data_IF_225477136844
#
_entry.id   IF_225477136844
#
_cell.length_a   1.000
_cell.length_b   1.000
_cell.length_c   1.000
_cell.angle_alpha   90.00
_cell.angle_beta   90.00
_cell.angle_gamma   90.00
#
_symmetry.space_group_name_H-M   'P 1'
#
loop_
_entity.id
_entity.type
_entity.pdbx_description
1 polymer ?
#
# COMPACT_ATOMS: atom_id res chain seq x y z
N UNK A 1 -0.82 -8.45 9.13
CA UNK A 1 0.99 -7.98 8.60
C UNK A 1 1.79 -9.12 8.87
N UNK A 2 2.52 -9.51 7.96
CA UNK A 2 2.97 -10.53 7.76
C UNK A 2 3.94 -11.03 6.93
N UNK A 3 5.78 -11.06 6.94
CA UNK A 3 6.62 -11.03 6.18
C UNK A 3 6.19 -11.87 4.96
N UNK A 4 5.51 -13.21 5.06
CA UNK A 4 4.76 -13.84 3.69
C UNK A 4 3.78 -13.28 2.91
N UNK A 5 2.97 -12.51 3.81
CA UNK A 5 2.22 -11.70 2.92
C UNK A 5 2.64 -10.26 2.27
N UNK A 6 3.63 -9.80 2.59
CA UNK A 6 4.14 -8.59 2.04
C UNK A 6 4.97 -8.73 1.05
N UNK A 7 5.24 -10.32 0.74
CA UNK A 7 6.27 -10.83 -0.21
C UNK A 7 4.93 -11.13 -1.67
N UNK A 8 4.02 -11.92 -1.28
CA UNK A 8 2.83 -11.97 -1.81
C UNK A 8 2.08 -10.24 -2.75
N UNK A 9 1.97 -9.49 -2.11
CA UNK A 9 1.30 -8.01 -2.09
C UNK A 9 1.92 -7.19 -2.87
N UNK A 10 3.94 -7.31 -2.66
CA UNK A 10 4.29 -6.43 -3.12
C UNK A 10 4.64 -7.80 -4.94
N UNK A 11 4.77 -8.80 -5.14
CA UNK A 11 4.74 -9.64 -5.83
C UNK A 11 3.59 -9.10 -7.25
N UNK A 12 2.15 -8.76 -6.44
CA UNK A 12 1.25 -8.82 -7.35
C UNK A 12 1.35 -7.01 -7.70
N UNK A 13 1.35 -6.71 -6.46
CA UNK A 13 1.96 -4.29 -7.09
C UNK A 13 2.88 -4.47 -8.47
N UNK A 14 3.82 -5.29 -7.43
CA UNK A 14 5.18 -5.34 -9.42
C UNK A 14 4.74 -5.46 -10.32
N UNK A 15 3.86 -6.11 -11.11
CA UNK A 15 3.36 -7.26 -11.79
C UNK A 15 2.21 -6.42 -12.34
N UNK A 16 1.29 -5.67 -11.75
CA UNK A 16 0.61 -4.63 -11.57
C UNK A 16 1.08 -3.51 -12.28
N UNK A 17 1.82 -2.90 -11.70
CA UNK A 17 2.37 -1.78 -11.74
C UNK A 17 3.00 -2.06 -13.44
N UNK A 18 3.98 -2.77 -13.74
CA UNK A 18 4.24 -3.46 -15.31
C UNK A 18 3.00 -3.00 -16.00
N UNK A 19 2.01 -3.84 -15.93
CA UNK A 19 0.61 -3.79 -16.53
C UNK A 19 -0.05 -2.36 -16.49
N UNK A 20 -0.04 -2.05 -15.80
CA UNK A 20 -0.69 -0.28 -16.19
C UNK A 20 0.68 0.65 -16.59
N UNK A 21 1.86 0.46 -16.86
CA UNK A 21 2.78 1.01 -17.48
C UNK A 21 3.45 2.08 -16.57
N UNK A 22 3.20 1.61 -15.36
CA UNK A 22 4.56 2.58 -14.32
C UNK A 22 5.44 2.78 -14.87
N UNK A 23 6.19 3.89 -14.74
CA UNK A 23 7.47 4.00 -15.31
C UNK A 23 8.74 3.86 -13.95
N UNK A 24 9.95 3.38 -14.40
CA UNK A 24 10.67 2.84 -13.41
C UNK A 24 11.17 3.98 -12.60
N UNK A 25 11.50 3.29 -11.17
CA UNK A 25 11.18 4.57 -10.29
C UNK A 25 10.62 5.04 -9.28
N UNK A 26 8.97 4.50 -10.21
CA UNK A 26 7.78 4.94 -9.42
C UNK A 26 8.01 4.22 -8.01
N UNK A 27 7.24 4.99 -7.01
CA UNK A 27 7.14 4.68 -5.39
C UNK A 27 5.98 3.70 -5.47
N UNK A 28 5.75 2.39 -4.59
CA UNK A 28 4.58 1.89 -4.69
C UNK A 28 3.80 1.98 -3.29
N UNK A 29 2.86 2.63 -2.59
CA UNK A 29 2.83 2.93 -1.13
C UNK A 29 2.09 1.69 -0.79
N UNK A 30 2.60 0.94 0.10
CA UNK A 30 1.98 -0.01 0.51
C UNK A 30 1.07 0.41 2.05
N UNK A 31 -0.23 -0.02 2.24
CA UNK A 31 -0.94 0.83 3.01
C UNK A 31 -1.01 -0.13 4.35
N UNK A 32 -1.01 -0.01 5.63
CA UNK A 32 -1.07 -0.06 7.30
C UNK A 32 -2.42 0.66 7.13
N UNK A 33 -3.22 0.59 6.74
CA UNK A 33 -4.54 0.80 6.98
C UNK A 33 -5.45 0.34 8.11
N UNK A 34 -4.76 0.20 9.19
CA UNK A 34 -5.52 0.18 11.20
C UNK A 34 -4.37 0.56 11.75
N UNK A 35 -5.20 1.20 13.01
CA UNK A 35 -4.51 1.59 14.41
C UNK A 35 -3.43 0.57 15.14
N UNK A 36 -2.18 -0.07 14.51
CA UNK A 36 -1.42 -1.02 15.05
C UNK A 36 -0.86 -0.27 16.67
N UNK A 37 -0.78 -0.92 17.40
CA UNK A 37 -0.33 -0.59 18.79
C UNK A 37 1.28 -0.68 18.58
N UNK A 38 1.96 0.43 19.25
CA UNK A 38 3.62 0.73 19.31
C UNK A 38 4.29 -0.73 19.62
N UNK A 39 3.37 -1.55 20.69
CA UNK A 39 4.35 -2.61 20.86
C UNK A 39 4.19 -4.11 20.09
N UNK A 40 3.24 -3.89 18.95
CA UNK A 40 3.12 -4.95 18.11
C UNK A 40 3.29 -4.47 16.89
N UNK A 41 4.08 -3.41 16.72
CA UNK A 41 5.15 -2.97 15.62
C UNK A 41 6.02 -4.16 14.67
N UNK A 42 7.09 -4.58 15.73
CA UNK A 42 7.86 -5.48 15.55
C UNK A 42 7.87 -7.05 15.01
N UNK A 43 6.35 -7.18 15.16
CA UNK A 43 6.04 -8.63 15.15
C UNK A 43 4.77 -8.47 13.91
N UNK A 44 4.53 -7.51 13.12
CA UNK A 44 3.65 -7.12 12.17
C UNK A 44 3.86 -6.53 11.29
N UNK A 45 4.01 -5.01 11.56
CA UNK A 45 4.09 -4.49 10.38
C UNK A 45 5.45 -4.37 9.93
N UNK A 46 6.65 -4.44 10.66
CA UNK A 46 8.21 -4.88 10.34
C UNK A 46 8.39 -5.36 9.92
N UNK A 47 7.93 -6.85 10.12
CA UNK A 47 7.88 -7.84 9.00
C UNK A 47 7.46 -8.15 7.54
N UNK A 48 6.19 -7.29 8.05
CA UNK A 48 5.43 -7.17 6.33
C UNK A 48 6.07 -6.61 5.30
N UNK A 49 7.37 -5.14 5.94
CA UNK A 49 7.71 -4.62 5.14
C UNK A 49 9.31 -5.30 4.71
N UNK A 50 9.80 -5.81 5.81
CA UNK A 50 10.98 -6.68 5.10
C UNK A 50 10.27 -8.10 3.97
N UNK A 51 8.96 -8.21 3.85
CA UNK A 51 8.67 -9.09 3.18
C UNK A 51 8.74 -8.41 1.73
N UNK A 52 7.73 -6.94 1.73
CA UNK A 52 8.00 -6.26 0.65
C UNK A 52 9.20 -5.89 -0.12
N UNK A 53 9.75 -5.30 0.60
CA UNK A 53 11.60 -5.20 0.65
C UNK A 53 12.49 -6.00 -0.12
N UNK A 54 12.18 -7.67 0.30
CA UNK A 54 13.10 -8.59 -0.29
C UNK A 54 12.35 -8.79 -1.80
N UNK A 55 11.19 -8.06 -2.24
CA UNK A 55 10.41 -8.49 -3.72
C UNK A 55 11.43 -7.18 -4.52
N UNK A 56 10.86 -5.86 -3.59
CA UNK A 56 10.57 -4.72 -4.48
C UNK A 56 12.32 -4.59 -4.88
N UNK A 57 13.61 -4.62 -3.89
CA UNK A 57 14.92 -4.65 -4.45
C UNK A 57 15.25 -5.18 -5.43
N UNK A 58 14.53 -6.20 -6.22
CA UNK A 58 14.88 -6.75 -7.74
C UNK A 58 14.17 -6.71 -8.34
N UNK A 59 13.28 -5.12 -8.34
CA UNK A 59 13.06 -4.27 -9.37
C UNK A 59 12.83 -3.23 -9.46
N UNK A 60 12.86 -2.54 -11.14
CA UNK A 60 12.38 -1.24 -11.32
C UNK A 60 11.78 -0.11 -10.43
N UNK A 61 11.01 -0.42 -9.60
CA UNK A 61 10.03 0.13 -8.34
C UNK A 61 10.58 0.29 -6.74
N UNK A 62 9.98 1.30 -6.32
CA UNK A 62 10.80 1.70 -4.80
C UNK A 62 9.39 1.46 -3.79
N UNK A 63 10.11 1.08 -2.74
CA UNK A 63 8.28 0.48 -1.76
C UNK A 63 8.37 2.27 -0.91
N UNK A 64 6.73 2.54 -0.55
CA UNK A 64 6.34 3.40 0.29
C UNK A 64 5.58 2.89 1.24
N UNK A 65 5.44 3.54 2.43
CA UNK A 65 4.19 3.17 2.92
C UNK A 65 3.31 4.11 3.09
N UNK A 66 1.70 3.98 2.94
CA UNK A 66 0.84 4.70 3.85
C UNK A 66 0.40 3.62 4.62
N UNK A 67 0.08 4.88 6.20
CA UNK A 67 -0.45 4.39 7.24
C UNK A 67 0.26 5.49 8.54
N UNK A 68 -0.41 5.42 9.98
CA UNK A 68 -0.05 6.45 10.84
C UNK A 68 1.70 6.74 10.79
N UNK A 69 1.58 7.80 11.81
CA UNK A 69 3.34 8.46 12.34
C UNK A 69 3.95 7.37 12.73
N UNK A 70 3.64 6.60 13.75
CA UNK A 70 4.00 5.63 14.41
C UNK A 70 4.69 4.27 13.37
N UNK A 71 3.69 3.59 12.51
CA UNK A 71 3.99 2.68 11.77
C UNK A 71 4.82 3.56 10.56
N UNK A 72 4.92 4.48 10.25
CA UNK A 72 6.22 5.06 9.68
C UNK A 72 7.08 5.38 9.66
N UNK A 73 7.63 5.80 10.86
CA UNK A 73 8.27 5.87 11.68
C UNK A 73 9.11 4.05 11.85
N UNK A 74 8.73 3.18 12.53
CA UNK A 74 8.97 2.10 12.47
C UNK A 74 9.80 1.25 11.40
N UNK A 75 9.19 1.46 9.95
CA UNK A 75 9.80 1.24 8.39
C UNK A 75 10.87 2.23 7.91
N UNK A 76 10.60 3.43 8.36
CA UNK A 76 11.60 4.38 7.25
C UNK A 76 12.75 3.80 7.02
N UNK A 77 13.50 3.57 7.33
CA UNK A 77 14.67 2.16 6.87
C UNK A 77 14.52 1.67 6.10
N UNK A 78 13.46 1.06 5.65
CA UNK A 78 13.19 -0.32 4.50
C UNK A 78 12.39 0.56 3.44
N UNK A 79 11.57 2.16 3.40
CA UNK A 79 10.75 2.41 2.52
C UNK A 79 11.62 4.11 1.97
N UNK A 80 11.44 3.86 0.80
CA UNK A 80 11.64 5.10 0.40
C UNK A 80 10.81 6.78 1.02
N UNK A 81 9.87 6.74 0.98
CA UNK A 81 8.87 7.36 1.75
C UNK A 81 7.84 7.02 1.93
N UNK A 82 7.40 8.07 3.29
CA UNK A 82 6.14 7.85 3.78
C UNK A 82 5.27 8.66 3.10
N UNK A 83 3.55 8.28 2.87
CA UNK A 83 2.09 9.09 3.25
C UNK A 83 1.82 8.51 4.08
N UNK A 84 1.53 9.61 4.69
CA UNK A 84 1.46 9.62 6.53
C UNK A 84 -0.27 9.86 6.45
N UNK A 85 -1.15 8.96 7.32
CA UNK A 85 -2.47 9.39 7.49
C UNK A 85 -3.27 9.63 8.06
N UNK A 86 -2.42 11.22 8.84
CA UNK A 86 -3.04 11.78 9.50
C UNK A 86 -4.89 12.66 9.49
N UNK A 87 -4.98 11.90 8.90
CA UNK A 87 -7.16 12.26 8.75
C UNK A 87 -7.52 11.45 9.81
N UNK A 88 -6.96 10.42 9.94
CA UNK A 88 -7.28 9.49 11.12
C UNK A 88 -6.87 9.89 12.60
N UNK A 89 -6.90 10.95 13.11
CA UNK A 89 -6.77 11.79 14.37
C UNK A 89 -6.90 10.95 15.39
N UNK A 90 -7.51 10.82 15.39
CA UNK A 90 -8.08 9.44 16.23
C UNK A 90 -7.42 8.39 16.47
N UNK A 91 -6.47 7.88 16.12
CA UNK A 91 -5.71 7.09 15.55
C UNK A 91 -4.25 6.87 17.17
N UNK A 92 -4.49 5.95 17.65
CA UNK A 92 -3.25 6.10 18.55
C UNK A 92 -1.55 6.04 17.69
N UNK A 93 -1.43 5.95 16.61
CA UNK A 93 -0.14 5.83 15.89
C UNK A 93 0.08 6.81 15.50
N UNK A 94 -1.18 8.23 15.47
CA UNK A 94 -0.79 9.69 15.27
C UNK A 94 -0.51 10.10 16.84
N UNK A 95 -0.97 10.07 17.73
CA UNK A 95 -0.78 10.86 18.81
C UNK A 95 0.77 10.53 19.02
N UNK A 96 1.29 11.97 19.47
CA UNK A 96 2.63 11.68 20.20
C UNK A 96 3.56 11.61 19.27
N UNK A 97 3.49 10.95 18.29
CA UNK A 97 4.72 9.99 16.86
C UNK A 97 4.73 11.81 16.56
N UNK A 98 6.53 11.75 16.07
CA UNK A 98 7.03 13.02 15.02
C UNK A 98 6.66 12.85 13.55
N UNK A 99 6.31 13.19 13.08
CA UNK A 99 6.36 13.09 11.17
C UNK A 99 7.98 12.61 11.01
N UNK A 100 7.89 11.61 10.24
CA UNK A 100 8.58 10.81 9.45
C UNK A 100 9.57 11.91 8.70
N UNK A 101 10.89 11.71 8.60
CA UNK A 101 11.78 12.67 7.67
C UNK A 101 11.37 12.36 6.03
N UNK A 102 10.83 11.32 5.84
CA UNK A 102 11.07 11.07 4.31
C UNK A 102 9.62 11.30 4.11
N UNK A 103 8.43 11.84 4.61
CA UNK A 103 7.37 11.75 4.35
C UNK A 103 7.16 12.78 2.71
N UNK A 104 6.34 12.47 2.31
CA UNK A 104 6.35 12.88 0.58
C UNK A 104 4.83 12.97 0.75
N UNK A 105 3.81 12.54 1.46
CA UNK A 105 2.33 12.78 1.40
C UNK A 105 1.77 12.75 3.09
N UNK A 106 0.84 13.52 2.84
CA UNK A 106 -0.01 13.67 4.30
C UNK A 106 -1.47 14.02 4.28
N UNK A 107 -2.32 13.06 4.26
CA UNK A 107 -3.15 12.92 4.13
C UNK A 107 -4.46 13.40 5.75
N UNK A 108 -4.64 14.50 5.59
CA UNK A 108 -5.37 15.19 6.67
C UNK A 108 -6.78 15.82 6.21
N UNK A 109 -7.88 15.16 5.10
CA UNK A 109 -8.87 15.63 5.31
C UNK A 109 -9.63 14.89 4.32
N UNK A 110 -10.62 15.06 4.47
CA UNK A 110 -12.05 14.28 3.00
C UNK A 110 -12.76 15.22 2.74
N UNK A 111 -13.18 15.25 1.13
CA UNK A 111 -14.24 16.40 0.71
C UNK A 111 -15.06 15.54 -0.20
N UNK A 112 -16.25 15.65 -0.36
CA UNK A 112 -17.28 15.16 -1.76
C UNK A 112 -16.90 16.17 -2.79
N UNK A 113 -16.41 15.83 -4.01
CA UNK A 113 -16.68 16.51 -5.08
C UNK A 113 -17.64 17.01 -5.59
N UNK A 114 -18.27 18.40 -5.29
CA UNK A 114 -19.50 18.39 -5.69
C UNK A 114 -19.93 18.70 -6.70
N UNK A 115 -18.98 18.18 -7.70
CA UNK A 115 -19.59 17.99 -9.43
C UNK A 115 -19.86 16.20 -9.73
N UNK A 116 -19.27 15.46 -8.76
CA UNK A 116 -18.91 14.07 -9.19
C UNK A 116 -19.58 13.24 -8.30
N UNK A 117 -19.98 13.81 -6.80
CA UNK A 117 -20.44 13.06 -5.87
C UNK A 117 -19.33 12.12 -5.40
N UNK A 118 -18.26 11.95 -5.43
CA UNK A 118 -17.00 10.89 -5.23
C UNK A 118 -16.29 11.90 -4.34
N UNK A 119 -16.16 10.94 -3.25
CA UNK A 119 -15.33 11.71 -1.87
C UNK A 119 -13.94 11.25 -2.30
N UNK A 120 -12.79 12.59 -1.73
CA UNK A 120 -11.58 12.74 -1.75
C UNK A 120 -10.88 13.38 -1.11
N UNK A 121 -9.59 12.54 -1.00
CA UNK A 121 -8.55 12.71 0.70
C UNK A 121 -8.14 13.84 0.02
N UNK A 122 -7.91 14.91 0.69
CA UNK A 122 -6.47 16.18 0.85
C UNK A 122 -5.55 15.37 1.35
N UNK A 123 -4.19 16.13 0.34
CA UNK A 123 -3.01 15.37 1.14
C UNK A 123 -2.19 16.70 0.68
N UNK A 124 -1.48 16.95 1.88
CA UNK A 124 -0.58 17.79 1.27
C UNK A 124 0.78 17.19 1.15
N UNK A 125 1.36 17.61 0.24
CA UNK A 125 2.96 16.78 -0.90
C UNK A 125 4.38 17.73 -0.04
N UNK A 126 5.27 17.19 0.04
CA UNK A 126 6.71 17.97 0.65
C UNK A 126 7.09 17.86 -0.46
N UNK A 127 6.86 17.48 -1.45
CA UNK A 127 7.69 17.92 -3.39
C UNK A 127 9.22 16.65 -3.23
N UNK A 128 8.73 15.50 -2.13
CA UNK A 128 10.06 14.32 -2.37
C UNK A 128 9.28 13.54 -3.32
N UNK A 129 8.38 13.56 -3.63
CA UNK A 129 7.91 12.58 -4.74
C UNK A 129 6.44 13.64 -5.36
N UNK A 130 6.97 13.56 -6.56
CA UNK A 130 5.94 14.36 -7.57
C UNK A 130 4.78 13.37 -8.32
N UNK A 131 5.16 12.51 -7.55
CA UNK A 131 4.05 10.97 -8.70
C UNK A 131 4.11 10.48 -9.83
N UNK A 132 3.55 9.97 -10.25
CA UNK A 132 3.65 9.81 -11.72
C UNK A 132 2.73 10.76 -12.85
N UNK A 133 3.13 11.44 -13.79
CA UNK A 133 2.16 12.25 -14.71
C UNK A 133 1.72 11.55 -15.91
N UNK A 134 2.64 10.43 -16.19
CA UNK A 134 2.45 9.70 -17.68
C UNK A 134 2.62 8.11 -17.35
N UNK A 135 1.63 7.45 -17.74
CA UNK A 135 1.65 6.01 -18.12
C UNK A 135 1.94 5.68 -19.58
N UNK A 136 3.05 4.48 -19.98
CA UNK A 136 3.65 3.98 -21.06
C UNK A 136 2.20 3.11 -21.38
N UNK A 137 1.66 3.11 -22.92
CA UNK A 137 0.50 2.27 -23.25
C UNK A 137 1.07 0.97 -23.15
N UNK A 138 0.83 0.34 -22.46
CA UNK A 138 0.89 -1.71 -22.25
C UNK A 138 0.46 -1.80 -23.32
N UNK A 139 0.67 -2.44 -24.52
CA UNK A 139 -0.53 -3.45 -25.91
C UNK A 139 -0.56 -4.86 -25.08
N UNK A 140 -1.69 -4.92 -24.05
CA UNK A 140 -1.88 -6.45 -23.78
C UNK A 140 -2.35 -6.88 -24.93
N UNK A 141 -2.17 -7.91 -25.76
CA UNK A 141 -2.70 -8.98 -26.79
C UNK A 141 -4.20 -9.11 -25.87
N UNK A 142 -5.37 -8.95 -26.11
CA UNK A 142 -6.52 -8.96 -26.25
C UNK A 142 -7.19 -10.82 -25.56
N UNK A 143 -5.94 -11.57 -26.13
CA UNK A 143 -6.51 -13.17 -25.68
C UNK A 143 -5.90 -13.57 -24.11
N UNK A 144 -4.92 -12.66 -23.64
CA UNK A 144 -4.78 -13.86 -22.22
C UNK A 144 -5.09 -13.28 -20.72
N UNK A 145 -5.88 -12.07 -20.99
CA UNK A 145 -6.95 -11.51 -20.12
C UNK A 145 -7.97 -12.46 -19.56
N UNK A 146 -9.01 -13.31 -20.89
CA UNK A 146 -10.19 -13.99 -21.06
C UNK A 146 -9.95 -15.45 -20.22
N UNK A 147 -8.70 -16.11 -20.68
CA UNK A 147 -8.63 -17.48 -20.70
C UNK A 147 -8.17 -17.63 -19.03
N UNK A 148 -7.53 -16.57 -17.92
CA UNK A 148 -6.49 -16.70 -17.26
C UNK A 148 -7.70 -16.49 -15.86
N UNK A 149 -8.68 -15.68 -16.02
CA UNK A 149 -10.33 -16.25 -14.76
C UNK A 149 -10.92 -16.61 -14.98
N UNK A 150 -11.22 -17.65 -16.28
CA UNK A 150 -12.28 -18.31 -16.35
C UNK A 150 -11.89 -19.65 -15.87
N UNK A 151 -10.24 -20.16 -15.61
CA UNK A 151 -9.95 -21.38 -15.01
C UNK A 151 -9.69 -20.86 -13.83
N UNK A 152 -9.92 -19.79 -12.74
CA UNK A 152 -9.92 -20.07 -11.22
C UNK A 152 -11.22 -20.19 -10.66
N UNK A 153 -12.09 -19.65 -11.41
CA UNK A 153 -13.90 -20.22 -11.21
C UNK A 153 -14.38 -21.34 -11.19
N UNK A 154 -13.50 -22.31 -11.81
CA UNK A 154 -14.24 -24.26 -12.12
C UNK A 154 -13.67 -24.94 -11.20
N UNK A 155 -12.59 -24.51 -9.80
CA UNK A 155 -12.82 -25.82 -8.43
C UNK A 155 -13.41 -25.22 -7.69
N UNK A 156 -14.32 -26.73 -7.24
CA UNK A 156 -14.82 -26.49 -6.07
C UNK A 156 -14.93 -26.38 -5.00
N UNK A 157 -15.11 -25.38 -4.38
CA UNK A 157 -14.85 -24.63 -3.07
C UNK A 157 -15.21 -25.81 -2.09
N UNK A 158 -14.62 -26.57 -1.01
CA UNK A 158 -15.13 -27.72 -0.04
C UNK A 158 -15.85 -26.14 1.03
N UNK A 159 -17.01 -27.17 2.09
CA UNK A 159 -17.51 -26.05 3.12
C UNK A 159 -16.65 -26.09 4.39
N UNK A 160 -16.36 -25.22 4.51
CA UNK A 160 -15.94 -24.26 5.96
C UNK A 160 -17.72 -24.30 6.81
N UNK A 161 -17.50 -25.52 7.48
CA UNK A 161 -18.58 -25.14 9.05
C UNK A 161 -17.96 -24.42 9.49
N UNK A 162 -19.20 -23.76 10.86
CA UNK A 162 -19.19 -22.77 11.52
C UNK A 162 -18.17 -22.88 12.51
N UNK A 163 -18.45 -22.14 13.67
CA UNK A 163 -18.87 -21.60 15.14
C UNK A 163 -18.06 -20.42 15.76
N UNK A 164 -18.88 -19.63 15.89
CA UNK A 164 -19.59 -19.08 17.11
C UNK A 164 -18.54 -18.69 18.55
N UNK A 165 -18.66 -17.64 18.64
CA UNK A 165 -18.02 -17.01 20.31
C UNK A 165 -17.46 -17.70 21.79
N UNK A 166 -16.82 -16.91 22.20
CA UNK A 166 -16.88 -16.45 23.32
C UNK A 166 -16.90 -15.27 23.69
#
# INVERSE_FOLDING_TARGET
>A
FNSKQGFADASIAVNTARQLGLPSGTVIYFAVDVDIQDGNMSSTVVPYFEGITGIIGSTEYKAGIYGTRNACLHVNHLVKYSFVADMSSGWSGNLGFKMPENWSFDQFNEFTGASTGIDMDQVAVSGKDNGVSKVTKVNIGLKSIFETDFKRHSEPRLPSTAQINH
#
